data_IF_242876411433
#
_entry.id   IF_242876411433
#
_cell.length_a   1.000
_cell.length_b   1.000
_cell.length_c   1.000
_cell.angle_alpha   90.00
_cell.angle_beta   90.00
_cell.angle_gamma   90.00
#
_symmetry.space_group_name_H-M   'P 1'
#
loop_
_entity.id
_entity.type
_entity.pdbx_description
1 polymer ?
#
# COMPACT_ATOMS: atom_id res chain seq x y z
N UNK A 1 -24.63 -27.85 20.44
CA UNK A 1 -24.75 -29.35 20.10
C UNK A 1 -23.36 -29.64 19.92
N UNK A 2 -22.41 -30.13 20.53
CA UNK A 2 -20.86 -30.45 20.41
C UNK A 2 -20.67 -31.88 19.04
N UNK A 3 -20.51 -30.62 17.90
CA UNK A 3 -20.31 -31.46 16.95
C UNK A 3 -18.84 -32.01 16.94
N UNK A 4 -17.96 -32.93 16.80
CA UNK A 4 -16.69 -33.68 16.22
C UNK A 4 -16.37 -32.70 15.42
N UNK A 5 -16.93 -32.63 14.18
CA UNK A 5 -16.64 -31.72 13.13
C UNK A 5 -16.58 -29.64 13.33
N UNK A 6 -16.91 -29.43 14.46
CA UNK A 6 -17.16 -27.84 14.87
C UNK A 6 -15.60 -28.10 15.67
N UNK A 7 -15.18 -29.11 16.04
CA UNK A 7 -13.92 -28.74 17.35
C UNK A 7 -12.69 -28.06 16.64
N UNK A 8 -12.53 -28.90 15.34
CA UNK A 8 -11.20 -28.27 15.04
C UNK A 8 -11.54 -26.25 14.37
N UNK A 9 -12.54 -26.11 13.85
CA UNK A 9 -13.33 -24.33 13.44
C UNK A 9 -12.95 -23.79 14.93
N UNK A 10 -13.75 -24.20 15.72
CA UNK A 10 -13.69 -23.71 17.65
C UNK A 10 -12.14 -23.45 18.18
N UNK A 11 -11.52 -24.65 17.98
CA UNK A 11 -9.26 -24.28 18.28
C UNK A 11 -9.17 -23.05 17.35
N UNK A 12 -9.18 -23.23 16.04
CA UNK A 12 -8.87 -22.32 15.13
C UNK A 12 -9.38 -20.73 15.71
N UNK A 13 -11.18 -20.49 15.22
CA UNK A 13 -11.51 -19.43 16.51
C UNK A 13 -10.80 -18.94 17.89
N UNK A 14 -10.51 -19.24 18.68
CA UNK A 14 -9.75 -19.39 20.14
C UNK A 14 -8.28 -19.21 19.47
N UNK A 15 -7.44 -19.75 18.78
CA UNK A 15 -6.39 -19.14 17.96
C UNK A 15 -6.50 -18.09 17.56
N UNK A 16 -7.11 -17.70 16.87
CA UNK A 16 -6.93 -16.18 16.00
C UNK A 16 -7.80 -15.19 17.06
N UNK A 17 -8.62 -15.74 17.84
CA UNK A 17 -8.97 -14.55 18.94
C UNK A 17 -7.68 -13.87 19.65
N UNK A 18 -7.02 -15.39 20.46
CA UNK A 18 -5.82 -15.22 21.16
C UNK A 18 -4.48 -14.21 20.43
N UNK A 19 -4.53 -14.17 19.32
CA UNK A 19 -3.84 -13.74 18.50
C UNK A 19 -3.81 -12.38 18.43
N UNK A 20 -5.00 -11.93 18.30
CA UNK A 20 -5.78 -10.90 18.33
C UNK A 20 -5.17 -9.73 19.18
N UNK A 21 -6.04 -10.70 20.50
CA UNK A 21 -5.45 -10.17 21.70
C UNK A 21 -4.16 -9.70 21.81
N UNK A 22 -3.36 -10.62 21.67
CA UNK A 22 -1.93 -10.50 21.79
C UNK A 22 -1.47 -9.02 20.98
N UNK A 23 -1.75 -8.67 19.64
CA UNK A 23 -1.51 -7.91 18.55
C UNK A 23 -2.00 -6.31 19.16
N UNK A 24 -3.25 -6.27 20.21
CA UNK A 24 -3.73 -5.03 20.52
C UNK A 24 -2.63 -5.02 22.10
N UNK A 25 -1.90 -5.81 22.31
CA UNK A 25 -1.27 -5.79 23.74
C UNK A 25 0.28 -5.19 23.15
N UNK A 26 0.90 -5.78 21.99
CA UNK A 26 1.88 -5.71 21.34
C UNK A 26 1.71 -5.54 19.65
N UNK A 27 1.79 -4.24 19.12
CA UNK A 27 1.30 -4.01 17.71
C UNK A 27 2.62 -4.28 16.98
N UNK A 28 3.22 -4.59 17.63
CA UNK A 28 4.91 -5.41 16.55
C UNK A 28 4.49 -6.63 16.07
N UNK A 29 3.69 -7.13 16.61
CA UNK A 29 3.23 -8.85 16.36
C UNK A 29 2.05 -8.36 14.86
N UNK A 30 1.38 -7.77 15.00
CA UNK A 30 0.65 -7.16 13.57
C UNK A 30 1.35 -6.70 12.17
N UNK A 31 2.56 -5.98 12.50
CA UNK A 31 3.99 -6.34 11.31
C UNK A 31 4.24 -7.60 11.50
N UNK A 32 5.29 -8.14 12.53
CA UNK A 32 5.40 -9.58 12.08
C UNK A 32 4.46 -10.31 10.98
N UNK A 33 3.16 -10.15 11.73
CA UNK A 33 2.38 -11.21 10.65
C UNK A 33 2.04 -10.76 9.27
N UNK A 34 1.75 -9.30 9.55
CA UNK A 34 1.60 -9.07 7.90
C UNK A 34 3.12 -9.64 6.74
N UNK A 35 4.61 -8.94 7.49
CA UNK A 35 5.51 -9.93 7.08
C UNK A 35 5.40 -11.28 6.73
N UNK A 36 5.05 -12.03 7.71
CA UNK A 36 5.08 -13.91 7.40
C UNK A 36 3.87 -14.09 6.42
N UNK A 37 2.48 -13.43 6.54
CA UNK A 37 2.01 -13.75 5.12
C UNK A 37 1.65 -12.98 3.67
N UNK A 38 3.13 -11.70 3.55
CA UNK A 38 3.75 -11.82 2.10
C UNK A 38 4.96 -13.06 2.05
N UNK A 39 5.27 -13.33 3.18
CA UNK A 39 6.49 -13.84 2.86
C UNK A 39 5.62 -15.59 2.29
N UNK A 40 4.93 -15.70 2.88
CA UNK A 40 3.59 -17.14 2.63
C UNK A 40 3.38 -17.11 1.13
N UNK A 41 2.67 -16.02 0.99
CA UNK A 41 2.80 -15.44 -0.62
C UNK A 41 3.74 -15.16 -1.50
N UNK A 42 4.60 -15.16 -1.15
CA UNK A 42 6.31 -15.65 -1.88
C UNK A 42 6.50 -14.55 -2.36
N UNK A 43 6.16 -13.05 -1.47
CA UNK A 43 7.02 -11.74 -2.12
C UNK A 43 8.40 -11.98 -1.43
N UNK A 44 9.07 -10.82 -2.52
CA UNK A 44 10.25 -10.92 -1.90
C UNK A 44 11.01 -9.78 -0.50
N UNK A 45 11.97 -10.28 -0.07
CA UNK A 45 12.36 -9.51 1.20
C UNK A 45 12.47 -8.31 1.26
N UNK A 46 12.88 -7.59 -0.48
CA UNK A 46 13.13 -6.63 -0.52
C UNK A 46 11.94 -5.61 -0.61
N UNK A 47 11.05 -6.65 -1.54
CA UNK A 47 9.61 -5.87 -1.89
C UNK A 47 8.44 -5.62 -0.85
N UNK A 48 8.71 -6.76 0.21
CA UNK A 48 8.12 -6.82 2.04
C UNK A 48 9.13 -5.09 2.37
N UNK A 49 10.11 -4.88 2.65
CA UNK A 49 10.70 -3.95 3.27
C UNK A 49 10.32 -2.89 2.64
N UNK A 50 10.18 -2.64 1.64
CA UNK A 50 9.48 -1.67 0.44
C UNK A 50 7.78 -1.46 0.81
N UNK A 51 7.15 -2.50 1.21
CA UNK A 51 5.72 -2.49 1.57
C UNK A 51 5.90 -1.52 3.00
N UNK A 52 6.53 -2.04 3.72
CA UNK A 52 6.29 -1.78 5.03
C UNK A 52 6.69 -0.22 5.35
N UNK A 53 7.64 0.41 4.62
CA UNK A 53 7.99 1.54 4.66
C UNK A 53 6.93 2.27 4.20
N UNK A 54 6.30 2.01 2.64
CA UNK A 54 5.05 2.83 2.10
C UNK A 54 4.06 2.80 3.13
N UNK A 55 3.86 1.24 3.84
CA UNK A 55 2.69 1.65 5.07
C UNK A 55 2.65 3.32 5.66
N UNK A 56 3.95 3.18 6.04
CA UNK A 56 4.19 4.15 7.54
C UNK A 56 3.85 5.61 6.74
N UNK A 57 5.01 5.62 5.88
CA UNK A 57 4.77 7.08 4.76
C UNK A 57 3.13 7.04 4.51
N UNK A 58 1.96 7.07 4.20
CA UNK A 58 0.95 6.62 3.90
C UNK A 58 -0.09 7.53 4.80
N UNK A 59 0.46 6.65 6.41
CA UNK A 59 -0.21 6.76 7.85
C UNK A 59 0.29 8.37 7.92
N UNK A 60 1.23 8.86 7.80
CA UNK A 60 2.03 10.29 7.93
C UNK A 60 1.06 10.61 6.72
N UNK A 61 0.88 10.89 5.87
CA UNK A 61 0.70 11.64 4.90
C UNK A 61 -1.12 12.06 5.47
N UNK A 62 -1.98 10.96 5.88
CA UNK A 62 -2.80 10.49 6.31
C UNK A 62 -3.13 11.55 7.51
N UNK A 63 -2.20 11.42 8.52
CA UNK A 63 -2.47 12.20 9.63
C UNK A 63 -1.90 13.48 9.32
N UNK A 64 -0.74 13.90 8.26
CA UNK A 64 -1.44 15.37 7.73
C UNK A 64 -2.56 15.82 7.02
N UNK A 65 -3.28 15.01 6.59
CA UNK A 65 -4.44 15.41 6.21
C UNK A 65 -5.57 15.69 7.09
N UNK A 66 -5.94 14.84 7.81
CA UNK A 66 -6.50 15.14 9.14
C UNK A 66 -5.92 16.38 10.16
N UNK A 67 -4.70 16.52 9.83
CA UNK A 67 -4.54 18.29 10.61
C UNK A 67 -4.90 19.44 9.86
N UNK A 68 -5.17 19.02 8.47
CA UNK A 68 -5.64 19.87 7.53
C UNK A 68 -6.65 20.20 7.68
N UNK A 69 -7.42 19.35 8.54
CA UNK A 69 -9.21 19.93 8.52
C UNK A 69 -9.69 18.65 7.29
N UNK A 70 -9.34 17.94 6.57
CA UNK A 70 -9.97 16.50 6.10
C UNK A 70 -10.19 15.78 6.65
N UNK A 71 -11.47 15.30 6.90
CA UNK A 71 -12.40 14.57 8.11
C UNK A 71 -13.47 13.84 7.35
N UNK A 72 -13.61 13.89 5.84
CA UNK A 72 -14.90 13.24 4.78
C UNK A 72 -14.21 12.41 4.23
N UNK A 73 -13.92 10.64 4.05
CA UNK A 73 -13.63 9.84 3.82
C UNK A 73 -13.88 9.81 1.40
N UNK A 74 -14.39 10.41 1.64
CA UNK A 74 -14.29 11.25 0.38
C UNK A 74 -13.24 11.78 -0.18
N UNK A 75 -13.10 13.15 0.54
CA UNK A 75 -11.77 14.19 0.73
C UNK A 75 -10.48 12.93 0.96
N UNK A 76 -10.56 12.29 1.44
CA UNK A 76 -9.33 11.20 1.54
C UNK A 76 -8.94 10.76 0.01
N UNK A 77 -10.32 9.88 -0.41
CA UNK A 77 -10.19 9.28 -1.87
C UNK A 77 -9.62 10.26 -2.80
N UNK A 78 -10.44 11.55 -2.95
CA UNK A 78 -10.22 12.67 -3.68
C UNK A 78 -9.00 12.81 -4.11
N UNK A 79 -8.07 13.41 -3.16
CA UNK A 79 -6.57 13.36 -2.39
C UNK A 79 -5.84 12.27 -2.90
N UNK A 80 -6.37 11.51 -2.68
CA UNK A 80 -5.62 9.64 -3.41
C UNK A 80 -5.39 9.56 -4.61
N UNK A 81 -6.28 9.66 -5.32
CA UNK A 81 -6.85 10.05 -7.04
C UNK A 81 -6.29 10.97 -7.48
N UNK A 82 -6.18 12.51 -6.63
CA UNK A 82 -5.14 13.12 -7.82
C UNK A 82 -4.05 13.28 -7.52
N UNK A 83 -3.24 12.78 -6.50
CA UNK A 83 -1.93 12.07 -6.46
C UNK A 83 -1.31 11.30 -7.53
N UNK A 84 -2.71 9.77 -7.18
CA UNK A 84 -2.09 8.92 -8.10
C UNK A 84 -2.55 9.24 -9.55
N UNK A 85 -3.43 10.66 -10.13
CA UNK A 85 -3.19 10.59 -11.51
C UNK A 85 -2.35 11.74 -12.12
N UNK A 86 -1.58 12.66 -10.50
CA UNK A 86 -0.66 13.16 -11.39
C UNK A 86 0.64 12.84 -11.38
N UNK A 87 1.44 11.69 -10.38
CA UNK A 87 2.53 11.24 -10.68
C UNK A 87 2.45 9.79 -11.28
N UNK A 88 1.23 9.18 -11.43
CA UNK A 88 0.96 7.96 -12.45
C UNK A 88 0.74 8.33 -13.98
N UNK A 89 -0.09 9.13 -14.06
CA UNK A 89 -1.17 9.47 -15.15
C UNK A 89 -2.54 9.09 -15.07
N UNK A 90 -2.48 8.32 -13.84
CA UNK A 90 -4.09 7.28 -13.61
C UNK A 90 -4.59 7.41 -12.68
N UNK A 91 -5.97 7.90 -12.04
CA UNK A 91 -7.11 7.43 -11.09
C UNK A 91 -6.41 6.17 -10.18
N UNK A 92 -6.31 5.93 -9.44
CA UNK A 92 -6.55 4.67 -8.45
C UNK A 92 -7.22 3.12 -8.84
N UNK A 93 -8.73 3.85 -10.09
CA UNK A 93 -9.44 2.82 -10.57
C UNK A 93 -8.84 2.97 -11.88
N UNK A 94 -8.22 3.67 -12.34
CA UNK A 94 -8.11 3.07 -13.81
C UNK A 94 -6.31 2.43 -13.62
N UNK A 95 -5.61 2.48 -12.70
CA UNK A 95 -4.27 2.18 -12.68
C UNK A 95 -5.00 0.64 -11.86
N UNK A 96 -5.69 0.04 -10.87
CA UNK A 96 -6.24 -1.13 -10.70
C UNK A 96 -7.00 -1.74 -12.33
N UNK A 97 -7.33 -1.11 -12.76
CA UNK A 97 -7.86 -1.43 -14.17
C UNK A 97 -6.77 -2.00 -15.11
N UNK A 98 -5.56 -1.22 -15.24
CA UNK A 98 -3.88 -1.37 -16.41
C UNK A 98 -2.88 -2.53 -15.79
N UNK A 99 -3.57 -3.43 -14.09
CA UNK A 99 -2.55 -4.25 -14.09
C UNK A 99 -3.89 -5.62 -13.77
N UNK A 100 -5.28 -5.25 -14.29
CA UNK A 100 -6.12 -6.31 -14.37
C UNK A 100 -6.29 -7.04 -12.56
N UNK A 101 -6.81 -5.64 -12.09
CA UNK A 101 -7.19 -5.83 -10.27
C UNK A 101 -8.71 -5.76 -10.49
N UNK A 102 -9.49 -6.26 -9.53
CA UNK A 102 -11.18 -6.06 -9.56
C UNK A 102 -10.69 -5.25 -7.94
N UNK A 103 -10.63 -6.52 -6.83
CA UNK A 103 -10.76 -5.99 -5.57
C UNK A 103 -9.62 -5.82 -4.75
N UNK A 104 -8.25 -6.47 -5.53
CA UNK A 104 -6.91 -6.05 -4.72
C UNK A 104 -6.26 -5.08 -4.88
N UNK A 105 -6.03 -4.79 -3.27
CA UNK A 105 -4.96 -3.27 -3.06
C UNK A 105 -4.13 -3.06 -4.42
N UNK A 106 -3.98 -2.23 -4.48
CA UNK A 106 -3.31 -1.52 -6.04
C UNK A 106 -1.99 -1.68 -5.40
N UNK A 107 -1.20 -0.86 -4.16
CA UNK A 107 -0.12 -1.24 -3.87
C UNK A 107 0.62 -2.39 -3.50
N UNK A 108 -0.50 -3.33 -3.18
CA UNK A 108 0.14 -4.67 -2.91
C UNK A 108 0.42 -5.54 -4.25
N UNK A 109 0.06 -4.89 -5.62
CA UNK A 109 0.21 -5.13 -7.24
C UNK A 109 1.39 -4.04 -7.47
N UNK A 110 2.12 -3.30 -6.78
CA UNK A 110 2.93 -2.13 -7.42
C UNK A 110 4.15 -3.19 -7.39
N UNK A 111 5.14 -2.60 -8.65
CA UNK A 111 6.51 -3.25 -8.89
C UNK A 111 7.24 -2.19 -7.28
N UNK A 112 8.44 -2.55 -7.37
CA UNK A 112 9.55 -1.96 -6.14
C UNK A 112 9.54 -0.34 -6.90
N UNK A 113 9.92 -0.32 -8.15
CA UNK A 113 9.66 1.43 -8.59
C UNK A 113 8.61 2.02 -8.33
N UNK A 114 7.11 1.34 -8.56
CA UNK A 114 5.94 2.35 -8.29
C UNK A 114 5.80 2.12 -7.18
N UNK A 115 6.45 1.28 -6.00
CA UNK A 115 6.01 2.03 -4.44
C UNK A 115 7.40 2.92 -4.30
N UNK A 116 8.34 3.53 -4.51
CA UNK A 116 9.20 4.20 -4.67
C UNK A 116 8.72 5.62 -5.31
N UNK A 117 8.09 5.37 -6.36
CA UNK A 117 7.77 6.66 -7.07
C UNK A 117 6.34 7.29 -5.70
N UNK A 118 5.35 6.30 -5.82
CA UNK A 118 4.11 6.38 -5.27
C UNK A 118 4.78 7.24 -3.84
N UNK A 119 5.63 6.09 -2.55
CA UNK A 119 5.97 6.95 -1.80
C UNK A 119 6.78 8.33 -2.06
N UNK A 120 7.67 8.51 -2.33
CA UNK A 120 8.13 10.14 -3.24
C UNK A 120 6.85 10.88 -3.19
N UNK A 121 5.95 10.37 -4.04
CA UNK A 121 4.66 11.48 -4.05
C UNK A 121 4.28 11.19 -2.84
N UNK A 122 3.86 10.56 -2.01
CA UNK A 122 3.57 11.10 -0.23
C UNK A 122 4.31 11.43 0.36
N UNK A 123 5.50 11.18 0.78
CA UNK A 123 6.47 11.85 1.36
C UNK A 123 6.89 13.22 1.15
N UNK A 124 6.54 14.17 -0.30
CA UNK A 124 7.20 15.31 -0.65
C UNK A 124 5.70 15.58 0.06
N UNK A 125 4.57 15.29 -0.40
CA UNK A 125 3.34 15.85 -0.15
C UNK A 125 2.87 16.20 1.68
N UNK A 126 3.78 14.99 1.90
CA UNK A 126 3.90 15.41 3.64
C UNK A 126 4.86 16.44 4.22
N UNK A 127 5.97 16.37 3.79
CA UNK A 127 6.71 17.85 4.07
C UNK A 127 6.33 18.84 4.04
N UNK A 128 5.62 19.35 2.54
CA UNK A 128 5.16 20.36 1.96
C UNK A 128 4.09 20.89 2.67
N UNK A 129 3.18 19.64 3.30
CA UNK A 129 2.05 19.91 4.13
C UNK A 129 2.79 20.57 5.92
N UNK A 130 3.71 19.88 6.03
CA UNK A 130 3.99 20.85 7.07
C UNK A 130 4.86 22.22 7.07
N UNK A 131 5.59 22.20 6.00
CA UNK A 131 5.78 23.68 5.69
C UNK A 131 4.81 24.55 5.49
N UNK A 132 4.09 24.53 4.87
CA UNK A 132 2.67 25.12 4.40
C UNK A 132 2.34 25.46 5.29
N UNK A 133 1.87 25.14 6.02
CA UNK A 133 -0.10 24.39 6.81
C UNK A 133 -1.07 24.47 6.42
N UNK A 134 -1.66 23.96 5.09
CA UNK A 134 -2.81 24.00 4.47
C UNK A 134 -4.08 24.17 5.14
N UNK A 135 -4.94 24.81 5.05
CA UNK A 135 -5.76 24.45 5.86
C UNK A 135 -7.19 24.12 4.48
N UNK A 136 -8.11 23.19 5.39
CA UNK A 136 -9.28 22.83 4.55
C UNK A 136 -8.56 21.81 3.06
N UNK A 137 -9.64 21.20 2.56
CA UNK A 137 -9.77 20.35 1.24
C UNK A 137 -8.95 20.82 0.22
N UNK A 138 -9.06 22.30 -0.02
CA UNK A 138 -8.94 23.05 -1.31
C UNK A 138 -7.35 23.34 -1.02
N UNK A 139 -6.67 23.69 0.04
CA UNK A 139 -5.34 23.70 -0.21
C UNK A 139 -4.42 22.71 0.71
N UNK A 140 -5.12 21.93 0.60
CA UNK A 140 -4.32 20.67 1.04
C UNK A 140 -4.67 19.96 -0.50
N UNK A 141 -5.79 20.06 -1.05
CA UNK A 141 -5.32 19.33 -2.53
C UNK A 141 -4.47 20.08 -3.26
N UNK A 142 -3.77 21.33 -3.22
CA UNK A 142 -2.60 22.04 -4.00
C UNK A 142 -1.17 21.44 -3.63
N UNK A 143 -1.25 20.86 -2.19
CA UNK A 143 -0.23 20.83 -1.31
C UNK A 143 -0.11 19.43 -2.14
N UNK A 144 -1.08 17.87 -2.18
CA UNK A 144 -0.88 16.94 -2.36
C UNK A 144 -0.19 17.06 -3.54
N UNK A 145 -1.10 17.77 -4.50
CA UNK A 145 -0.63 18.11 -6.12
C UNK A 145 1.00 17.89 -6.39
N UNK A 146 1.40 19.17 -6.07
CA UNK A 146 2.56 19.70 -5.39
C UNK A 146 3.69 18.77 -5.56
N UNK A 147 3.84 18.13 -4.13
CA UNK A 147 4.28 16.59 -4.31
C UNK A 147 4.27 15.67 -4.90
N UNK A 148 2.93 15.36 -5.65
CA UNK A 148 2.94 14.14 -6.59
C UNK A 148 3.72 14.54 -7.93
N UNK A 149 3.71 15.84 -7.90
CA UNK A 149 4.48 16.58 -9.41
C UNK A 149 5.80 16.41 -9.32
N UNK A 150 7.16 16.16 -8.19
CA UNK A 150 8.31 15.72 -7.90
C UNK A 150 8.19 14.40 -8.03
N UNK A 151 6.95 13.40 -7.94
CA UNK A 151 6.97 12.24 -8.63
C UNK A 151 7.10 12.41 -9.55
N UNK A 152 6.01 12.80 -10.51
CA UNK A 152 6.12 12.65 -12.00
C UNK A 152 7.24 13.28 -12.78
N UNK A 153 7.64 14.06 -11.78
CA UNK A 153 9.43 14.95 -12.75
C UNK A 153 9.97 13.54 -12.90
N UNK A 154 10.30 12.82 -11.24
CA UNK A 154 11.05 11.93 -11.26
C UNK A 154 11.03 10.65 -12.23
N UNK A 155 9.93 10.13 -12.51
CA UNK A 155 9.12 9.19 -12.86
C UNK A 155 9.97 9.17 -14.89
N UNK A 156 9.42 10.62 -15.24
CA UNK A 156 9.91 11.13 -16.30
C UNK A 156 11.11 11.19 -17.02
N UNK A 157 12.13 11.57 -16.35
CA UNK A 157 13.80 11.15 -16.05
C UNK A 157 13.98 9.73 -15.77
N UNK A 158 13.20 9.40 -15.20
CA UNK A 158 13.90 7.24 -15.32
C UNK A 158 13.45 6.91 -16.13
N UNK A 159 12.37 7.00 -17.12
CA UNK A 159 11.47 6.51 -18.24
C UNK A 159 12.58 6.98 -19.31
N UNK A 160 13.27 8.13 -19.41
CA UNK A 160 14.17 8.64 -20.39
C UNK A 160 15.29 8.30 -20.55
N UNK A 161 16.11 7.51 -19.32
CA UNK A 161 16.99 7.03 -19.07
C UNK A 161 16.80 5.49 -19.56
N UNK A 162 15.94 5.15 -19.10
CA UNK A 162 15.47 3.80 -19.45
C UNK A 162 15.08 3.28 -20.91
N UNK A 163 14.60 4.28 -21.56
CA UNK A 163 13.67 4.17 -22.78
C UNK A 163 12.83 3.28 -22.86
N UNK A 164 12.01 3.14 -21.25
CA UNK A 164 10.67 2.36 -21.17
C UNK A 164 9.77 2.56 -20.03
N UNK A 165 8.67 2.97 -19.87
CA UNK A 165 7.77 3.48 -18.97
C UNK A 165 7.93 2.67 -17.37
N UNK A 166 8.24 2.53 -16.67
CA UNK A 166 8.20 2.38 -15.00
C UNK A 166 6.86 1.59 -14.89
N UNK A 167 5.63 2.46 -15.51
CA UNK A 167 4.19 1.88 -14.90
C UNK A 167 4.11 0.52 -15.54
N UNK A 168 3.90 -0.35 -15.20
CA UNK A 168 3.48 -1.52 -15.89
C UNK A 168 2.43 -2.40 -15.68
N UNK A 169 1.34 -3.13 -16.44
CA UNK A 169 1.02 -4.02 -16.05
C UNK A 169 1.24 -5.29 -15.10
N UNK A 170 2.40 -5.23 -15.20
CA UNK A 170 2.72 -6.91 -14.09
C UNK A 170 2.90 -6.24 -12.73
N UNK A 171 1.92 -7.33 -12.54
CA UNK A 171 1.43 -7.22 -10.60
C UNK A 171 3.12 -7.32 -10.04
N UNK A 172 3.50 -7.55 -8.67
CA UNK A 172 4.36 -7.40 -7.79
C UNK A 172 4.60 -9.17 -7.75
N UNK A 173 3.77 -9.85 -7.51
CA UNK A 173 3.67 -11.39 -7.84
C UNK A 173 4.27 -11.73 -8.90
N UNK A 174 3.77 -11.36 -9.96
CA UNK A 174 4.31 -11.84 -11.80
C UNK A 174 6.11 -12.11 -11.49
N UNK A 175 6.57 -11.64 -10.47
CA UNK A 175 7.63 -11.93 -10.42
C UNK A 175 8.52 -12.56 -9.51
N UNK A 176 7.27 -13.56 -8.28
CA UNK A 176 7.74 -14.47 -8.00
C UNK A 176 7.60 -15.87 -9.34
N UNK A 177 9.04 -16.42 -8.85
CA UNK A 177 9.72 -17.60 -9.54
C UNK A 177 8.41 -18.06 -8.24
N UNK A 178 7.62 -19.67 -9.15
CA UNK A 178 7.04 -20.38 -8.03
C UNK A 178 8.41 -20.95 -7.57
N UNK A 179 7.84 -21.18 -5.32
CA UNK A 179 8.73 -21.72 -5.16
C UNK A 179 7.38 -23.13 -4.63
N UNK A 180 8.62 -24.33 -5.17
CA UNK A 180 7.72 -25.14 -5.33
C UNK A 180 6.54 -25.02 -3.88
N UNK A 181 5.31 -25.72 -4.57
CA UNK A 181 4.01 -25.94 -3.89
C UNK A 181 4.36 -26.52 -2.30
N UNK A 182 3.76 -25.35 -1.75
CA UNK A 182 4.21 -26.09 0.46
C UNK A 182 3.17 -27.16 -0.12
N UNK A 183 3.75 -28.34 0.83
CA UNK A 183 3.36 -29.42 0.64
C UNK A 183 1.76 -29.05 1.66
N UNK A 184 0.95 -29.52 1.46
CA UNK A 184 -0.27 -29.31 1.86
C UNK A 184 -0.16 -30.52 2.91
N UNK A 185 0.47 -30.24 3.95
CA UNK A 185 0.40 -31.76 4.77
C UNK A 185 -0.95 -32.86 4.88
N UNK A 186 -0.11 -34.01 3.61
CA UNK A 186 -1.55 -34.98 3.97
C UNK A 186 -1.41 -35.34 4.98
N UNK A 187 -2.13 -35.33 6.23
CA UNK A 187 -2.62 -36.37 7.31
C UNK A 187 -3.95 -36.42 8.08
#
# INVERSE_FOLDING_TARGET
>A
IPSKKAEPFKQWLAQVGAERLQQLHDPEKSIEQAIKDYRRLGYSENWINQRIKTIEIRKGLTDEWKRSGVTEDSDFARLTDLMSKVWSGMTTREYKRHKGLTDQNLRDNMTNMELLLNALAEQTATDLSKERNPEGIVETAHVAKDGAEVARNARADIEQRLGHSVISDQKAIDHITPQDELPLDKE
#
